data_IF_865486962205
#
_entry.id   IF_865486962205
#
_cell.length_a   1.000
_cell.length_b   1.000
_cell.length_c   1.000
_cell.angle_alpha   90.00
_cell.angle_beta   90.00
_cell.angle_gamma   90.00
#
_symmetry.space_group_name_H-M   'P 1'
#
loop_
_entity.id
_entity.type
_entity.pdbx_description
1 polymer ?
#
# COMPACT_ATOMS: atom_id res chain seq x y z
N UNK A 1 -12.05 14.53 -16.00
CA UNK A 1 -11.54 13.33 -16.55
C UNK A 1 -12.64 12.51 -16.81
N UNK A 2 -13.08 12.22 -18.21
CA UNK A 2 -13.88 11.25 -18.59
C UNK A 2 -13.35 10.07 -18.91
N UNK A 3 -14.22 9.11 -18.09
CA UNK A 3 -14.20 7.37 -18.96
C UNK A 3 -14.34 7.46 -20.15
N UNK A 4 -13.41 6.79 -20.93
CA UNK A 4 -12.88 6.71 -22.00
C UNK A 4 -13.45 5.01 -22.79
N UNK A 5 -13.25 4.31 -21.73
CA UNK A 5 -13.94 2.83 -21.67
C UNK A 5 -15.32 2.74 -22.10
N UNK A 6 -15.74 1.66 -22.89
CA UNK A 6 -16.64 1.72 -23.72
C UNK A 6 -17.50 0.65 -22.61
N UNK A 7 -18.80 1.31 -23.01
CA UNK A 7 -19.83 0.66 -21.32
C UNK A 7 -20.57 -0.01 -22.12
N UNK A 8 -21.52 -1.40 -21.63
CA UNK A 8 -22.59 -1.78 -22.54
C UNK A 8 -23.64 -0.98 -22.39
N UNK A 9 -24.51 -1.26 -23.26
CA UNK A 9 -26.00 -0.37 -23.51
C UNK A 9 -26.83 -0.79 -22.31
N UNK A 10 -27.51 -0.21 -21.97
CA UNK A 10 -29.12 -0.77 -21.08
C UNK A 10 -29.60 -2.20 -21.21
N UNK A 11 -30.08 -2.16 -23.47
CA UNK A 11 -30.41 -3.24 -23.84
C UNK A 11 -29.81 -4.73 -23.26
N UNK A 12 -28.52 -4.43 -23.09
CA UNK A 12 -27.63 -5.49 -22.89
C UNK A 12 -27.53 -5.90 -21.43
N UNK A 13 -27.74 -4.76 -20.64
CA UNK A 13 -28.47 -4.98 -19.14
C UNK A 13 -29.34 -5.37 -19.18
N UNK A 14 -30.40 -4.90 -19.59
CA UNK A 14 -32.07 -5.79 -19.38
C UNK A 14 -31.81 -7.12 -19.98
N UNK A 15 -30.91 -7.36 -20.85
CA UNK A 15 -31.22 -9.19 -21.11
C UNK A 15 -30.90 -9.54 -19.99
N UNK A 16 -30.12 -9.62 -18.58
CA UNK A 16 -29.97 -10.75 -17.56
C UNK A 16 -30.65 -11.32 -17.10
N UNK A 17 -30.52 -12.73 -17.41
CA UNK A 17 -31.54 -13.24 -16.53
C UNK A 17 -31.73 -13.25 -15.27
N UNK A 18 -31.19 -12.76 -13.99
CA UNK A 18 -31.74 -12.37 -12.86
C UNK A 18 -31.21 -10.79 -12.28
N UNK A 19 -31.93 -10.03 -11.74
CA UNK A 19 -31.46 -8.85 -11.45
C UNK A 19 -30.40 -8.40 -10.58
N UNK A 20 -29.54 -9.87 -9.87
CA UNK A 20 -28.08 -9.65 -9.10
C UNK A 20 -27.60 -10.89 -9.80
N UNK A 21 -26.48 -10.63 -9.99
CA UNK A 21 -25.75 -12.06 -9.96
C UNK A 21 -24.66 -11.76 -9.50
N UNK A 22 -23.82 -13.28 -9.07
CA UNK A 22 -22.57 -13.43 -7.96
C UNK A 22 -21.77 -14.57 -8.59
N UNK A 23 -20.61 -14.70 -8.94
CA UNK A 23 -19.87 -15.25 -9.59
C UNK A 23 -18.56 -15.36 -8.51
N UNK A 24 -17.72 -16.57 -8.41
CA UNK A 24 -16.08 -16.00 -8.39
C UNK A 24 -15.62 -15.84 -9.52
N UNK A 25 -14.56 -14.91 -9.76
CA UNK A 25 -14.22 -14.10 -10.79
C UNK A 25 -12.26 -14.85 -10.46
N UNK A 26 -11.24 -13.98 -11.66
CA UNK A 26 -10.17 -14.02 -11.26
C UNK A 26 -9.65 -12.86 -11.08
N UNK A 27 -8.41 -12.97 -10.42
CA UNK A 27 -7.88 -11.91 -9.65
C UNK A 27 -6.62 -11.65 -10.44
N UNK A 28 -6.54 -12.00 -11.73
CA UNK A 28 -5.66 -11.41 -12.73
C UNK A 28 -6.59 -10.06 -13.89
N UNK A 29 -7.78 -9.95 -13.33
CA UNK A 29 -8.87 -8.97 -14.04
C UNK A 29 -9.22 -7.61 -13.42
N UNK A 30 -9.23 -7.08 -13.91
CA UNK A 30 -9.96 -5.45 -13.17
C UNK A 30 -11.01 -5.33 -13.76
N UNK A 31 -12.01 -5.63 -13.39
CA UNK A 31 -13.51 -5.96 -14.37
C UNK A 31 -13.99 -4.63 -14.05
N UNK A 32 -14.21 -4.07 -15.58
CA UNK A 32 -15.50 -2.84 -15.46
C UNK A 32 -16.39 -2.39 -15.14
N UNK A 33 -16.44 -0.81 -14.51
CA UNK A 33 -17.55 -0.84 -13.92
C UNK A 33 -18.99 -0.84 -14.44
N UNK A 34 -19.14 -0.62 -15.75
CA UNK A 34 -20.30 -0.17 -16.41
C UNK A 34 -20.47 -1.20 -17.27
N UNK A 35 -19.80 -2.84 -17.32
CA UNK A 35 -19.69 -3.37 -18.01
C UNK A 35 -20.27 -4.80 -17.45
N UNK A 36 -21.31 -6.03 -18.35
CA UNK A 36 -21.33 -7.11 -17.45
C UNK A 36 -19.71 -7.66 -17.54
N UNK A 37 -19.48 -7.92 -16.46
CA UNK A 37 -18.14 -9.33 -16.13
C UNK A 37 -18.30 -10.20 -17.21
N UNK A 38 -17.54 -10.47 -17.97
CA UNK A 38 -16.91 -11.75 -18.86
C UNK A 38 -16.13 -12.91 -17.82
N UNK A 39 -17.17 -13.46 -17.01
CA UNK A 39 -16.67 -14.59 -16.48
C UNK A 39 -17.29 -15.57 -16.77
N UNK A 40 -16.55 -16.59 -16.27
CA UNK A 40 -17.23 -18.14 -16.65
C UNK A 40 -17.73 -18.37 -15.11
N UNK A 41 -19.24 -18.58 -14.99
CA UNK A 41 -20.12 -18.32 -13.44
C UNK A 41 -19.54 -19.56 -13.06
N UNK A 42 -19.14 -19.56 -11.70
CA UNK A 42 -18.71 -20.31 -10.77
C UNK A 42 -19.33 -20.09 -9.33
N UNK A 43 -20.11 -20.82 -8.42
CA UNK A 43 -20.56 -20.84 -7.43
C UNK A 43 -19.26 -20.45 -6.16
N UNK A 44 -18.57 -21.68 -7.22
CA UNK A 44 -17.23 -22.70 -6.23
C UNK A 44 -16.11 -21.90 -6.13
N UNK A 45 -14.98 -21.59 -5.31
CA UNK A 45 -13.60 -21.46 -5.80
C UNK A 45 -13.18 -22.06 -4.55
N UNK A 46 -11.80 -22.41 -5.17
CA UNK A 46 -10.62 -23.63 -4.29
C UNK A 46 -9.29 -23.39 -4.77
N UNK A 47 -8.77 -23.65 -3.80
CA UNK A 47 -7.11 -23.22 -4.41
C UNK A 47 -6.29 -24.54 -3.18
N UNK A 48 -5.20 -24.36 -3.08
CA UNK A 48 -4.10 -25.04 -2.30
C UNK A 48 -3.21 -23.69 -1.11
N UNK A 49 -3.12 -24.63 0.12
CA UNK A 49 -2.10 -23.38 0.90
C UNK A 49 -1.47 -24.23 1.79
N UNK A 50 -0.59 -23.27 2.27
CA UNK A 50 0.29 -23.66 3.53
C UNK A 50 0.11 -23.12 4.50
N UNK A 51 0.26 -23.49 5.69
CA UNK A 51 0.24 -22.88 6.80
C UNK A 51 0.94 -21.76 6.60
N UNK A 52 0.64 -20.56 7.24
CA UNK A 52 0.97 -19.33 7.46
C UNK A 52 1.15 -18.27 6.22
N UNK A 53 0.19 -19.16 4.74
CA UNK A 53 0.16 -18.61 3.67
C UNK A 53 -0.78 -17.69 3.70
N UNK A 54 -1.14 -16.90 2.51
CA UNK A 54 -1.82 -16.07 2.38
C UNK A 54 -2.62 -16.09 0.89
N UNK A 55 -3.86 -16.72 0.83
CA UNK A 55 -4.77 -16.86 -0.62
C UNK A 55 -5.48 -15.93 -0.59
N UNK A 56 -5.49 -15.38 -1.96
CA UNK A 56 -6.97 -14.81 -2.54
C UNK A 56 -7.57 -15.36 -3.54
N UNK A 57 -8.60 -14.49 -3.28
CA UNK A 57 -9.91 -14.77 -4.73
C UNK A 57 -10.57 -13.57 -4.55
N UNK A 58 -10.61 -13.17 -6.00
CA UNK A 58 -12.05 -12.18 -6.10
C UNK A 58 -13.50 -12.79 -6.59
N UNK A 59 -14.12 -12.26 -6.26
CA UNK A 59 -15.82 -12.70 -6.47
C UNK A 59 -16.55 -11.07 -6.95
N UNK A 60 -17.02 -11.45 -7.94
CA UNK A 60 -17.30 -10.48 -9.15
C UNK A 60 -19.25 -10.33 -8.45
N UNK A 61 -19.99 -9.22 -8.49
CA UNK A 61 -21.16 -9.01 -8.41
C UNK A 61 -21.21 -8.06 -9.52
N UNK A 62 -22.54 -8.52 -10.04
CA UNK A 62 -23.15 -6.86 -11.15
C UNK A 62 -24.51 -7.51 -11.00
N UNK A 63 -25.27 -5.79 -11.61
CA UNK A 63 -26.56 -5.82 -10.92
C UNK A 63 -27.40 -5.35 -12.24
N UNK A 64 -28.27 -5.22 -12.27
CA UNK A 64 -29.42 -4.66 -13.67
C UNK A 64 -30.09 -3.51 -12.70
N UNK A 65 -30.53 -3.59 -11.33
CA UNK A 65 -31.44 -3.33 -10.57
C UNK A 65 -31.11 -2.14 -9.31
N UNK A 66 -29.94 -2.33 -9.51
CA UNK A 66 -28.58 -1.93 -8.10
C UNK A 66 -29.09 -2.96 -6.94
N UNK A 67 -28.03 -2.66 -5.54
CA UNK A 67 -28.30 -3.33 -4.36
C UNK A 67 -27.72 -2.52 -2.98
N UNK A 68 -29.14 -2.07 -2.50
CA UNK A 68 -29.09 -1.24 -1.21
C UNK A 68 -28.58 -1.65 -0.35
N UNK A 69 -27.65 -1.17 0.67
CA UNK A 69 -26.62 -1.25 1.94
C UNK A 69 -25.95 -2.95 1.72
N UNK A 70 -25.43 -3.13 0.77
CA UNK A 70 -24.96 -4.15 0.51
C UNK A 70 -23.62 -4.65 1.63
N UNK A 71 -23.18 -5.58 1.99
CA UNK A 71 -22.04 -6.39 2.90
C UNK A 71 -22.16 -7.26 2.80
N UNK A 72 -20.60 -8.20 2.87
CA UNK A 72 -20.14 -8.46 2.78
C UNK A 72 -19.77 -9.82 4.29
N UNK A 73 -19.98 -10.83 4.21
CA UNK A 73 -19.32 -11.75 5.27
C UNK A 73 -18.95 -13.30 4.71
N UNK A 74 -18.38 -13.75 6.08
CA UNK A 74 -17.48 -15.00 5.64
C UNK A 74 -17.83 -15.88 6.43
N UNK A 75 -17.93 -17.04 6.75
CA UNK A 75 -18.05 -17.96 7.66
C UNK A 75 -16.58 -18.33 8.18
N UNK A 76 -16.44 -18.82 9.27
CA UNK A 76 -15.44 -20.16 9.88
C UNK A 76 -15.04 -20.90 8.14
N UNK A 77 -13.99 -21.09 8.16
CA UNK A 77 -13.57 -22.33 7.13
C UNK A 77 -13.35 -23.48 8.53
N UNK A 78 -14.52 -24.71 7.83
CA UNK A 78 -14.15 -25.62 8.73
C UNK A 78 -13.68 -27.00 7.92
N UNK A 79 -12.84 -27.94 8.56
CA UNK A 79 -12.54 -29.12 8.19
C UNK A 79 -12.44 -30.46 9.19
N UNK A 80 -13.47 -30.98 9.85
CA UNK A 80 -13.65 -32.09 10.87
C UNK A 80 -13.75 -30.63 11.92
N UNK A 81 -13.14 -31.02 13.10
CA UNK A 81 -13.34 -30.00 14.24
C UNK A 81 -11.82 -29.07 14.26
N UNK A 82 -11.50 -28.78 13.22
CA UNK A 82 -10.30 -27.82 12.42
C UNK A 82 -11.23 -26.84 12.02
N UNK A 83 -10.77 -25.38 12.60
CA UNK A 83 -11.47 -24.42 12.01
C UNK A 83 -10.05 -23.18 11.80
N UNK A 84 -10.27 -22.33 10.39
CA UNK A 84 -9.67 -21.44 10.56
C UNK A 84 -11.02 -20.54 10.80
N UNK A 85 -10.49 -19.22 11.75
CA UNK A 85 -11.71 -18.34 11.87
C UNK A 85 -12.13 -17.72 10.71
N UNK A 86 -13.45 -16.50 10.75
CA UNK A 86 -13.77 -15.80 10.25
C UNK A 86 -12.62 -14.75 10.40
N UNK A 87 -12.02 -14.70 11.47
CA UNK A 87 -10.75 -13.03 11.83
C UNK A 87 -9.92 -13.63 11.10
N UNK A 88 -9.48 -14.36 10.52
CA UNK A 88 -8.34 -14.60 9.47
C UNK A 88 -8.70 -14.27 8.22
N UNK A 89 -10.02 -14.07 7.66
CA UNK A 89 -10.11 -13.85 6.44
C UNK A 89 -11.29 -12.34 6.36
N UNK A 90 -10.16 -11.65 5.60
CA UNK A 90 -10.85 -10.00 5.00
C UNK A 90 -11.38 -10.15 3.84
N UNK A 91 -12.01 -8.94 3.66
CA UNK A 91 -13.27 -9.33 2.50
C UNK A 91 -13.13 -7.47 2.29
N UNK A 92 -12.87 -7.22 1.23
CA UNK A 92 -13.18 -5.64 0.99
C UNK A 92 -14.33 -5.45 -0.46
N UNK A 93 -14.56 -4.29 -0.92
CA UNK A 93 -15.38 -3.95 -2.08
C UNK A 93 -13.93 -3.48 -2.80
N UNK A 94 -13.63 -3.47 -3.91
CA UNK A 94 -12.95 -3.35 -4.57
C UNK A 94 -13.44 -1.76 -5.58
N UNK A 95 -12.85 -0.48 -4.98
CA UNK A 95 -13.03 1.32 -5.17
C UNK A 95 -12.62 1.31 -6.53
N UNK A 96 -13.61 1.78 -7.26
CA UNK A 96 -13.09 2.37 -8.68
C UNK A 96 -12.58 3.80 -8.23
N UNK A 97 -11.50 3.67 -8.94
CA UNK A 97 -10.46 4.89 -9.11
C UNK A 97 -10.37 5.57 -10.82
N UNK A 98 -10.28 6.94 -10.75
CA UNK A 98 -10.04 7.27 -12.30
C UNK A 98 -8.44 7.45 -11.75
N UNK A 99 -7.72 6.88 -13.36
CA UNK A 99 -6.56 6.77 -13.56
C UNK A 99 -6.45 7.37 -14.84
N UNK A 100 -4.97 7.73 -15.52
CA UNK A 100 -4.63 8.08 -16.51
C UNK A 100 -3.34 7.03 -16.70
N UNK A 101 -3.96 6.20 -17.76
CA UNK A 101 -2.66 4.96 -17.39
C UNK A 101 -1.62 5.34 -18.91
N UNK A 102 -2.05 5.76 -19.61
CA UNK A 102 -1.24 5.92 -21.03
C UNK A 102 -1.66 7.17 -21.65
N UNK A 103 -1.13 7.72 -23.15
CA UNK A 103 -1.19 8.28 -23.90
C UNK A 103 -2.84 7.93 -24.81
N UNK A 104 -3.70 8.53 -25.46
CA UNK A 104 -4.48 7.74 -26.53
C UNK A 104 -4.06 7.23 -27.78
N UNK A 105 -2.63 7.60 -28.07
CA UNK A 105 -2.03 6.27 -28.38
C UNK A 105 -1.26 5.27 -27.92
N UNK A 106 -1.42 5.10 -27.23
CA UNK A 106 -0.85 3.65 -25.83
C UNK A 106 0.54 4.15 -25.68
N UNK A 107 1.48 5.50 -26.39
CA UNK A 107 2.82 5.67 -26.01
C UNK A 107 2.71 6.78 -24.92
N UNK A 108 3.76 6.30 -23.69
CA UNK A 108 3.84 6.85 -22.41
C UNK A 108 4.26 6.77 -21.79
N UNK A 109 4.44 7.22 -20.47
CA UNK A 109 5.34 6.54 -19.41
C UNK A 109 4.96 7.30 -18.05
N UNK A 110 5.79 6.98 -17.32
CA UNK A 110 5.85 8.45 -16.19
C UNK A 110 6.33 9.52 -16.32
N UNK A 111 5.63 10.67 -16.26
CA UNK A 111 6.09 12.03 -16.20
C UNK A 111 5.45 12.69 -17.26
N UNK A 112 5.65 14.27 -16.48
CA UNK A 112 4.64 15.36 -17.22
C UNK A 112 3.99 15.30 -18.80
N UNK A 113 2.90 15.25 -18.99
CA UNK A 113 2.44 15.44 -20.23
C UNK A 113 1.73 17.42 -20.52
N UNK A 114 2.26 17.64 -21.88
CA UNK A 114 1.70 19.26 -21.22
C UNK A 114 0.27 18.80 -21.95
N UNK A 115 -0.25 18.32 -23.03
CA UNK A 115 -1.46 18.34 -23.37
C UNK A 115 -2.43 17.42 -22.95
N UNK A 116 -3.23 17.95 -21.69
CA UNK A 116 -4.24 17.16 -21.26
C UNK A 116 -5.70 16.40 -22.37
N UNK A 117 -5.59 17.26 -23.53
CA UNK A 117 -6.54 16.31 -24.64
C UNK A 117 -6.04 15.17 -24.97
N UNK A 118 -4.67 14.73 -24.52
CA UNK A 118 -4.05 13.31 -25.47
C UNK A 118 -3.73 12.59 -24.10
N UNK A 119 -4.42 13.19 -23.00
CA UNK A 119 -4.54 11.86 -21.84
C UNK A 119 -5.43 10.72 -22.25
N UNK A 120 -5.38 9.48 -21.72
CA UNK A 120 -6.84 8.40 -21.86
C UNK A 120 -6.64 8.23 -20.11
N UNK A 121 -7.96 8.69 -19.57
CA UNK A 121 -8.23 8.28 -18.48
C UNK A 121 -9.44 7.18 -18.92
N UNK A 122 -9.50 6.26 -17.86
CA UNK A 122 -10.41 5.10 -17.35
C UNK A 122 -10.66 4.98 -15.93
N UNK A 123 -12.39 4.56 -15.81
CA UNK A 123 -12.18 4.24 -14.42
C UNK A 123 -11.94 3.03 -14.59
N UNK A 124 -11.14 2.18 -13.27
CA UNK A 124 -10.39 0.91 -12.94
C UNK A 124 -11.11 0.35 -11.38
N UNK A 125 -10.97 -0.88 -11.06
CA UNK A 125 -11.56 -1.55 -10.38
C UNK A 125 -9.67 -1.55 -9.63
N UNK A 126 -9.32 -0.82 -8.35
CA UNK A 126 -8.51 -0.97 -7.93
C UNK A 126 -8.10 -0.70 -6.56
N UNK A 127 -8.84 -0.01 -6.08
CA UNK A 127 -8.34 0.26 -4.25
C UNK A 127 -9.38 -0.86 -3.80
N UNK A 128 -8.55 -1.26 -1.90
CA UNK A 128 -9.29 -2.53 -1.32
C UNK A 128 -9.93 -1.42 -0.53
N UNK A 129 -11.78 -1.57 -0.40
CA UNK A 129 -11.98 -0.13 0.12
C UNK A 129 -12.59 -0.76 1.59
N UNK A 130 -12.13 0.40 2.67
CA UNK A 130 -12.44 -0.10 4.51
C UNK A 130 -13.72 0.20 4.23
N UNK A 131 -14.62 0.33 3.53
CA UNK A 131 -16.17 0.50 3.56
C UNK A 131 -16.49 -0.86 3.69
N UNK A 132 -17.50 -1.13 4.76
CA UNK A 132 -17.89 -2.40 4.92
C UNK A 132 -19.81 -2.51 4.50
N UNK A 133 -20.12 -1.23 4.33
CA UNK A 133 -22.03 -1.38 3.70
C UNK A 133 -21.52 -0.61 3.00
N UNK A 134 -22.14 -0.84 1.51
CA UNK A 134 -22.51 0.17 0.44
C UNK A 134 -23.25 0.25 -0.45
N UNK A 135 -23.94 1.33 -0.81
CA UNK A 135 -25.23 0.64 -2.25
C UNK A 135 -24.32 0.51 -3.30
N UNK A 136 -24.63 -0.28 -4.03
CA UNK A 136 -23.94 -0.43 -5.70
C UNK A 136 -24.96 -0.29 -6.22
N UNK A 137 -25.04 0.99 -7.20
CA UNK A 137 -26.18 1.14 -8.35
C UNK A 137 -26.40 0.32 -9.27
N UNK A 138 -27.68 0.38 -9.93
CA UNK A 138 -27.77 -0.12 -11.35
C UNK A 138 -26.93 -0.40 -12.51
N UNK A 139 -27.01 -1.55 -13.42
CA UNK A 139 -26.33 -1.42 -14.34
C UNK A 139 -24.64 -1.17 -14.14
N UNK A 140 -24.56 -1.81 -12.65
CA UNK A 140 -22.96 -1.72 -12.62
C UNK A 140 -22.67 -2.98 -12.18
N UNK A 141 -21.12 -3.03 -12.28
CA UNK A 141 -20.22 -4.41 -11.51
C UNK A 141 -19.57 -4.27 -10.60
N UNK A 142 -19.18 -4.77 -9.42
CA UNK A 142 -18.66 -4.20 -7.98
C UNK A 142 -18.01 -5.80 -7.90
N UNK A 143 -16.12 -5.40 -7.97
CA UNK A 143 -15.75 -6.54 -7.55
C UNK A 143 -15.80 -6.18 -5.81
N UNK A 144 -15.46 -7.76 -5.40
CA UNK A 144 -15.49 -7.74 -4.16
C UNK A 144 -13.41 -8.95 -3.50
N UNK A 145 -12.79 -8.39 -3.44
CA UNK A 145 -11.17 -9.01 -2.64
C UNK A 145 -11.70 -9.64 -1.57
N UNK A 146 -11.30 -11.09 -1.49
CA UNK A 146 -10.75 -11.83 -0.35
C UNK A 146 -9.66 -12.28 -0.17
N UNK A 147 -8.94 -12.22 1.04
CA UNK A 147 -7.94 -12.65 1.34
C UNK A 147 -7.96 -13.00 2.64
N UNK A 148 -7.79 -14.72 2.74
CA UNK A 148 -7.67 -15.78 3.89
C UNK A 148 -5.80 -15.97 4.24
N UNK A 149 -5.66 -15.41 5.61
CA UNK A 149 -3.97 -15.82 6.17
C UNK A 149 -4.45 -17.35 6.83
N UNK A 150 -4.16 -18.42 6.48
CA UNK A 150 -4.33 -19.73 6.79
C UNK A 150 -3.20 -19.40 7.96
N UNK A 151 -3.51 -20.03 9.29
CA UNK A 151 -3.10 -19.72 10.55
C UNK A 151 -1.35 -20.27 10.65
N UNK A 152 -0.49 -20.07 10.74
CA UNK A 152 0.54 -21.48 10.85
C UNK A 152 0.45 -22.39 12.15
N UNK A 153 -0.55 -22.41 12.86
CA UNK A 153 -1.36 -23.55 13.70
C UNK A 153 -2.40 -24.39 12.91
N UNK A 154 -2.47 -24.14 11.82
CA UNK A 154 -3.64 -24.78 11.25
C UNK A 154 -2.82 -26.08 10.75
N UNK A 155 -4.20 -26.89 11.36
CA UNK A 155 -4.05 -28.42 10.44
C UNK A 155 -4.42 -29.01 9.37
N UNK A 156 -3.43 -29.70 8.72
CA UNK A 156 -3.54 -29.97 7.24
C UNK A 156 -4.96 -30.46 6.97
N UNK A 157 -5.68 -30.17 5.86
CA UNK A 157 -6.92 -30.53 5.35
C UNK A 157 -7.53 -29.49 4.97
N UNK A 158 -8.60 -30.07 3.99
CA UNK A 158 -10.14 -29.12 3.54
C UNK A 158 -10.85 -29.06 3.96
N UNK A 159 -10.43 -27.39 4.16
CA UNK A 159 -11.44 -26.22 4.80
C UNK A 159 -12.65 -25.82 3.83
N UNK A 160 -13.24 -25.85 4.56
CA UNK A 160 -14.75 -25.40 3.70
C UNK A 160 -15.74 -23.97 4.61
N UNK A 161 -16.35 -23.35 4.11
CA UNK A 161 -16.95 -22.24 4.53
C UNK A 161 -17.19 -21.44 2.99
N UNK A 162 -18.18 -20.59 3.31
CA UNK A 162 -18.89 -19.43 2.18
C UNK A 162 -19.22 -17.67 2.75
N UNK A 163 -18.89 -17.75 1.43
CA UNK A 163 -18.58 -15.84 1.08
C UNK A 163 -20.41 -15.63 1.08
N UNK A 164 -20.68 -14.51 2.08
CA UNK A 164 -22.50 -14.07 1.48
C UNK A 164 -22.37 -12.83 1.34
N UNK A 165 -22.79 -12.53 0.29
CA UNK A 165 -23.60 -11.21 -0.42
C UNK A 165 -24.48 -10.60 0.14
N UNK A 166 -25.38 -10.09 1.23
CA UNK A 166 -26.91 -9.61 1.48
C UNK A 166 -26.58 -7.91 1.05
N UNK A 167 -28.01 -7.53 0.63
CA UNK A 167 -28.76 -6.02 1.02
C UNK A 167 -29.92 -6.10 1.10
N UNK A 168 -30.83 -5.00 1.38
CA UNK A 168 -31.82 -5.04 1.75
C UNK A 168 -33.26 -5.04 0.78
N UNK A 169 -32.44 -4.86 -0.27
CA UNK A 169 -33.50 -5.14 -1.36
C UNK A 169 -33.45 -6.49 -2.22
N UNK A 170 -32.67 -7.68 -1.54
CA UNK A 170 -32.29 -8.68 -2.21
C UNK A 170 -32.06 -9.94 -1.44
N UNK A 171 -32.48 -11.09 -2.23
CA UNK A 171 -32.08 -12.35 -1.39
C UNK A 171 -30.53 -12.72 -0.86
N UNK A 172 -29.86 -13.09 0.27
CA UNK A 172 -28.81 -13.67 0.57
C UNK A 172 -27.81 -14.28 -0.47
N UNK A 173 -27.18 -13.44 -1.34
CA UNK A 173 -26.45 -14.81 -2.44
C UNK A 173 -25.21 -15.05 -1.91
N UNK A 174 -25.03 -16.52 -2.36
CA UNK A 174 -24.16 -17.52 -1.34
C UNK A 174 -22.67 -17.46 -2.42
N UNK A 175 -21.15 -17.98 -2.43
CA UNK A 175 -20.30 -18.29 -3.10
C UNK A 175 -19.54 -19.07 -2.12
N UNK A 176 -18.87 -20.43 -2.24
CA UNK A 176 -18.42 -21.41 -1.76
C UNK A 176 -17.43 -21.23 -1.60
N UNK A 177 -16.27 -21.95 -0.52
CA UNK A 177 -14.85 -21.52 -0.54
C UNK A 177 -14.13 -22.82 -0.24
N UNK A 178 -13.25 -23.50 -0.84
CA UNK A 178 -12.14 -24.47 -0.25
C UNK A 178 -11.25 -24.40 -0.21
N UNK A 179 -10.25 -24.89 1.26
CA UNK A 179 -8.89 -24.03 0.63
C UNK A 179 -8.31 -25.95 1.31
N UNK A 180 -7.82 -26.13 0.99
CA UNK A 180 -6.87 -27.70 1.16
C UNK A 180 -5.35 -27.01 1.64
N UNK A 181 -5.33 -27.48 3.06
CA UNK A 181 -4.49 -26.18 3.52
C UNK A 181 -3.14 -27.89 3.80
N UNK A 182 -2.05 -27.11 3.10
CA UNK A 182 -1.18 -28.64 3.01
C UNK A 182 -0.60 -28.63 4.22
N UNK A 183 0.60 -29.91 4.37
CA UNK A 183 1.51 -30.17 5.64
C UNK A 183 2.64 -29.91 5.51
N UNK A 184 2.85 -28.51 5.55
CA UNK A 184 3.82 -27.13 4.85
C UNK A 184 3.43 -26.24 5.84
N UNK A 185 4.91 -25.46 5.98
CA UNK A 185 4.51 -24.21 6.99
C UNK A 185 5.47 -23.17 6.21
N UNK A 186 5.01 -22.17 6.11
CA UNK A 186 5.59 -21.24 5.56
C UNK A 186 5.97 -20.47 6.98
N UNK A 187 7.31 -20.05 6.57
CA UNK A 187 8.56 -19.02 7.39
C UNK A 187 7.32 -17.56 7.95
N UNK A 188 7.43 -17.46 9.18
CA UNK A 188 6.95 -16.28 9.54
C UNK A 188 7.79 -15.24 8.79
N UNK A 189 7.29 -14.07 8.10
CA UNK A 189 7.24 -12.80 7.21
C UNK A 189 8.44 -12.02 7.82
N UNK A 190 8.79 -11.77 8.77
CA UNK A 190 10.19 -11.46 9.41
C UNK A 190 11.58 -12.42 8.68
N UNK A 191 11.16 -13.60 8.62
CA UNK A 191 12.18 -14.92 8.93
C UNK A 191 11.98 -15.76 7.00
N UNK A 192 11.21 -14.42 5.96
CA UNK A 192 11.76 -15.19 4.82
C UNK A 192 13.45 -14.58 4.11
N UNK A 193 13.59 -14.94 3.23
CA UNK A 193 14.89 -15.25 2.35
C UNK A 193 14.58 -14.00 1.71
N UNK A 194 13.45 -13.58 0.64
CA UNK A 194 13.52 -12.78 -0.06
C UNK A 194 13.37 -11.39 0.29
N UNK A 195 14.36 -10.61 0.08
CA UNK A 195 14.60 -8.87 0.16
C UNK A 195 13.16 -8.04 -0.32
N UNK A 196 12.60 -7.49 0.28
CA UNK A 196 11.37 -6.61 -0.22
C UNK A 196 11.96 -5.18 0.67
N UNK A 197 12.16 -4.41 -0.43
CA UNK A 197 12.43 -2.90 -0.06
C UNK A 197 11.13 -2.02 -0.74
N UNK A 198 9.63 -1.69 -0.29
CA UNK A 198 8.83 -1.17 -0.54
C UNK A 198 9.44 0.51 0.51
N UNK A 199 9.32 1.57 -0.63
CA UNK A 199 9.31 3.01 0.14
C UNK A 199 8.55 3.36 0.87
N UNK A 200 8.73 4.19 2.05
CA UNK A 200 7.53 4.07 2.98
C UNK A 200 6.98 5.98 3.04
N UNK A 201 6.31 6.53 2.58
CA UNK A 201 6.13 7.62 2.87
C UNK A 201 5.50 8.49 3.62
N UNK A 202 6.06 8.63 5.24
CA UNK A 202 5.39 9.08 6.32
C UNK A 202 3.99 10.60 5.89
N UNK A 203 5.54 11.19 5.24
CA UNK A 203 4.26 12.81 4.77
C UNK A 203 3.31 12.83 4.29
N UNK A 204 2.99 11.88 3.15
CA UNK A 204 1.37 11.31 2.27
C UNK A 204 0.83 10.89 3.68
N UNK A 205 1.26 9.78 4.68
CA UNK A 205 -0.13 9.84 5.66
C UNK A 205 -0.32 10.48 6.50
N UNK A 206 0.70 11.53 7.24
CA UNK A 206 0.08 13.20 7.65
C UNK A 206 -0.68 13.89 7.00
N UNK A 207 -0.45 14.11 5.56
CA UNK A 207 -1.67 14.80 5.09
C UNK A 207 -2.96 14.17 4.70
N UNK A 208 -2.70 12.99 4.31
CA UNK A 208 -4.06 12.25 4.28
C UNK A 208 -5.08 12.08 5.34
N UNK A 209 -4.73 11.98 6.66
CA UNK A 209 -5.20 12.15 8.11
C UNK A 209 -5.53 13.54 8.41
N UNK A 210 -4.73 14.71 7.60
CA UNK A 210 -4.85 15.73 7.96
C UNK A 210 -4.26 15.91 9.75
N UNK A 211 -3.27 15.46 10.03
CA UNK A 211 -2.49 14.98 11.27
C UNK A 211 -1.08 16.02 11.39
N UNK A 212 -0.83 16.49 12.51
CA UNK A 212 0.52 17.24 12.82
C UNK A 212 1.53 15.96 12.59
N UNK A 213 3.07 16.16 11.26
CA UNK A 213 4.00 15.76 11.44
C UNK A 213 4.43 15.15 12.78
N UNK A 214 4.87 14.05 12.94
CA UNK A 214 5.61 13.03 14.19
C UNK A 214 5.29 13.45 15.36
N UNK A 215 3.87 13.87 15.23
CA UNK A 215 2.94 13.62 16.25
C UNK A 215 2.40 12.08 17.03
N UNK A 216 1.85 12.22 17.98
CA UNK A 216 1.27 10.58 18.55
C UNK A 216 0.52 10.12 17.39
N UNK A 217 -0.97 10.62 17.22
CA UNK A 217 -1.65 10.65 16.01
C UNK A 217 -1.17 10.66 15.07
N UNK A 218 -0.02 10.93 14.10
CA UNK A 218 1.15 10.80 12.89
C UNK A 218 1.15 9.10 13.15
N UNK A 219 1.96 8.44 14.59
CA UNK A 219 2.46 7.52 14.39
C UNK A 219 1.04 6.53 14.66
N UNK A 220 -0.21 6.98 15.45
CA UNK A 220 -1.15 5.66 14.96
C UNK A 220 -1.93 5.90 14.04
N UNK A 221 -2.00 6.72 13.11
CA UNK A 221 -2.21 6.46 11.56
C UNK A 221 -1.30 5.50 11.14
N UNK A 222 -0.01 6.33 10.67
CA UNK A 222 0.73 4.88 10.18
C UNK A 222 0.78 3.19 10.70
N UNK A 223 0.63 3.52 12.08
CA UNK A 223 0.57 1.56 12.32
C UNK A 223 0.13 0.99 11.40
N UNK A 224 -1.34 0.86 11.73
CA UNK A 224 -1.82 0.07 10.19
C UNK A 224 -1.25 -0.61 9.27
N UNK A 225 -0.72 0.92 8.54
CA UNK A 225 -0.12 0.64 7.30
C UNK A 225 1.31 -0.13 7.41
N UNK A 226 2.13 0.17 8.13
CA UNK A 226 3.53 -0.03 8.72
C UNK A 226 3.45 -1.74 9.17
N UNK A 227 2.65 -2.15 9.55
CA UNK A 227 2.12 -3.34 10.32
C UNK A 227 1.67 -4.32 8.69
N UNK A 228 1.14 -3.74 7.77
CA UNK A 228 0.98 -4.73 6.80
C UNK A 228 2.27 -4.45 6.33
N UNK A 229 3.17 -3.51 5.88
CA UNK A 229 4.26 -3.68 5.11
C UNK A 229 4.93 -4.82 5.73
N UNK A 230 5.09 -5.06 7.23
CA UNK A 230 5.65 -5.60 8.16
C UNK A 230 5.72 -7.23 8.05
N UNK A 231 4.17 -7.20 7.39
CA UNK A 231 3.46 -8.52 7.43
C UNK A 231 3.74 -9.34 6.13
N UNK A 232 4.10 -8.18 5.30
CA UNK A 232 4.16 -8.80 3.66
C UNK A 232 6.02 -9.28 3.72
N UNK A 233 6.95 -9.06 4.89
CA UNK A 233 8.16 -9.29 4.69
C UNK A 233 8.92 -8.14 4.38
N UNK A 234 8.80 -6.57 4.40
CA UNK A 234 9.22 -6.02 4.72
C UNK A 234 10.55 -5.69 5.51
N UNK A 235 11.79 -5.18 4.65
CA UNK A 235 13.05 -5.25 5.09
C UNK A 235 14.05 -4.22 5.41
N UNK A 236 13.44 -3.00 4.83
CA UNK A 236 14.65 -1.71 4.47
C UNK A 236 13.29 -0.76 5.57
N UNK A 237 14.08 0.22 6.28
CA UNK A 237 13.44 1.58 7.00
C UNK A 237 14.00 2.32 5.88
N UNK A 238 12.96 3.28 4.73
CA UNK A 238 12.84 3.96 4.34
C UNK A 238 12.93 5.36 4.64
N UNK A 239 14.27 6.32 5.25
CA UNK A 239 14.67 7.65 5.39
C UNK A 239 15.28 8.57 4.89
N UNK A 240 14.78 9.76 4.72
CA UNK A 240 15.47 11.35 3.60
C UNK A 240 16.39 11.59 4.71
N UNK A 241 17.88 11.48 4.68
CA UNK A 241 18.64 12.42 4.93
C UNK A 241 18.67 14.15 4.41
N UNK A 242 18.12 14.18 3.74
CA UNK A 242 18.20 15.14 3.04
C UNK A 242 16.89 15.79 2.43
N UNK A 243 16.81 17.17 2.32
CA UNK A 243 15.36 17.59 1.80
C UNK A 243 15.25 17.38 0.08
N UNK A 244 13.90 16.64 -0.11
CA UNK A 244 13.60 16.50 -1.64
C UNK A 244 14.59 15.64 -2.01
N UNK A 245 14.96 13.97 -1.94
CA UNK A 245 15.70 13.36 -2.33
C UNK A 245 15.64 13.18 -3.80
N UNK A 246 14.17 13.03 -4.13
CA UNK A 246 13.59 13.04 -5.43
C UNK A 246 13.12 13.87 -6.26
N UNK A 247 13.45 15.23 -5.90
CA UNK A 247 12.89 16.81 -6.34
C UNK A 247 11.85 17.12 -6.76
N UNK A 248 10.80 16.58 -5.94
CA UNK A 248 9.31 16.69 -5.73
C UNK A 248 8.79 15.69 -6.83
N UNK A 249 9.02 14.19 -7.26
CA UNK A 249 8.73 13.18 -7.80
C UNK A 249 7.16 13.03 -7.17
N UNK A 250 6.92 13.64 -5.83
CA UNK A 250 5.53 12.68 -4.92
C UNK A 250 4.84 14.38 -5.02
N UNK A 251 3.82 14.25 -4.33
CA UNK A 251 3.44 15.11 -3.98
C UNK A 251 3.68 15.94 -2.88
N UNK A 252 3.50 14.75 -1.25
CA UNK A 252 4.32 15.16 -0.19
C UNK A 252 5.61 14.82 -0.19
N UNK A 253 6.67 15.73 -0.54
CA UNK A 253 8.15 16.21 -0.05
C UNK A 253 8.07 15.17 0.87
N UNK A 254 9.70 14.93 0.44
CA UNK A 254 10.68 14.21 2.09
C UNK A 254 11.20 14.88 2.35
N UNK A 255 11.09 15.82 3.15
CA UNK A 255 11.47 16.35 4.12
C UNK A 255 12.64 15.74 4.99
N UNK A 256 14.29 16.52 5.27
CA UNK A 256 15.30 15.86 5.93
C UNK A 256 14.79 15.62 7.28
N UNK A 257 15.06 14.30 8.00
CA UNK A 257 14.72 13.61 8.77
C UNK A 257 15.87 13.98 9.80
N UNK A 258 16.58 14.55 9.57
CA UNK A 258 18.01 15.20 10.51
C UNK A 258 18.21 16.90 10.00
N UNK A 259 17.99 17.53 11.09
CA UNK A 259 18.16 18.78 10.91
C UNK A 259 19.93 18.83 11.14
N UNK A 260 20.26 19.61 9.74
CA UNK A 260 21.82 20.15 9.98
C UNK A 260 21.42 21.73 10.43
N UNK A 261 22.76 21.95 11.27
CA UNK A 261 22.63 23.49 11.88
C UNK A 261 23.91 23.85 11.39
N UNK A 262 24.29 24.82 10.98
CA UNK A 262 25.08 25.72 10.56
C UNK A 262 25.57 26.66 11.68
N UNK A 263 26.42 26.48 12.60
CA UNK A 263 26.63 27.73 13.46
C UNK A 263 26.92 28.74 13.31
N UNK A 264 27.01 30.03 14.23
CA UNK A 264 27.95 31.32 13.73
C UNK A 264 29.12 31.10 13.62
N UNK A 265 30.21 29.95 14.53
CA UNK A 265 31.21 29.96 13.94
C UNK A 265 31.78 29.14 12.92
N UNK A 266 30.74 28.95 12.25
CA UNK A 266 30.91 27.54 11.12
C UNK A 266 30.89 26.64 11.45
N UNK A 267 31.01 26.08 12.32
CA UNK A 267 31.08 24.26 12.40
C UNK A 267 29.58 23.57 13.05
N UNK A 268 29.35 22.81 12.42
CA UNK A 268 27.90 22.03 12.62
C UNK A 268 27.85 21.25 13.30
N UNK A 269 26.64 21.29 13.55
CA UNK A 269 25.57 20.13 14.66
C UNK A 269 24.29 19.37 14.42
N UNK A 270 24.05 18.31 14.25
CA UNK A 270 23.07 17.67 13.68
C UNK A 270 22.11 17.36 15.11
N UNK A 271 20.85 17.44 14.62
CA UNK A 271 19.58 16.85 15.43
C UNK A 271 19.27 15.84 15.02
N UNK A 272 18.88 14.90 15.27
CA UNK A 272 18.55 13.20 14.74
C UNK A 272 16.61 12.94 15.11
N UNK A 273 16.13 13.34 15.87
CA UNK A 273 15.41 13.69 16.85
C UNK A 273 14.30 12.83 16.15
N UNK A 274 13.99 13.76 15.01
CA UNK A 274 12.78 12.74 13.93
C UNK A 274 13.26 11.49 13.11
N UNK A 275 14.68 11.53 13.10
CA UNK A 275 15.28 10.03 12.34
C UNK A 275 14.56 9.14 13.34
N UNK A 276 15.44 9.20 14.43
CA UNK A 276 15.62 8.18 15.74
C UNK A 276 14.09 8.09 15.98
N UNK A 277 13.39 8.73 16.30
CA UNK A 277 11.65 8.53 16.26
C UNK A 277 11.15 7.55 15.54
N UNK A 278 11.54 8.11 14.12
CA UNK A 278 10.80 7.00 13.00
C UNK A 278 11.58 5.81 12.94
N UNK A 279 12.89 5.70 12.94
CA UNK A 279 13.41 4.31 13.34
C UNK A 279 12.92 3.39 14.50
N UNK A 280 13.08 4.12 15.39
CA UNK A 280 12.75 3.18 16.94
C UNK A 280 11.19 2.86 16.55
N UNK A 281 10.48 4.05 15.98
CA UNK A 281 9.07 3.05 15.93
C UNK A 281 9.07 1.52 14.45
N UNK A 282 9.55 2.35 13.53
CA UNK A 282 9.67 0.71 12.84
C UNK A 282 10.27 -0.58 13.60
N UNK A 283 11.23 -0.04 14.04
CA UNK A 283 11.70 -1.62 14.70
C UNK A 283 11.53 -2.00 16.09
N UNK A 284 10.96 -1.06 16.71
CA UNK A 284 10.79 -1.66 18.04
C UNK A 284 8.92 -1.75 18.44
N UNK A 285 7.82 -1.10 17.42
CA UNK A 285 6.51 -1.09 17.50
C UNK A 285 6.08 -2.11 16.50
N UNK A 286 6.72 -1.83 14.98
CA UNK A 286 6.13 -2.11 13.72
C UNK A 286 7.22 -3.64 13.67
N UNK A 287 8.34 -3.90 13.94
CA UNK A 287 9.42 -5.04 13.96
C UNK A 287 10.05 -5.22 12.22
N UNK A 288 9.99 -3.79 11.81
CA UNK A 288 11.22 -4.10 10.31
C UNK A 288 12.34 -3.36 11.23
N UNK A 289 13.71 -4.14 11.13
CA UNK A 289 14.80 -3.94 11.68
C UNK A 289 15.93 -4.47 11.04
N UNK A 290 16.03 -4.64 9.73
CA UNK A 290 17.41 -5.58 9.40
C UNK A 290 17.93 -4.55 8.74
N UNK A 291 17.57 -3.36 7.69
CA UNK A 291 18.04 -1.83 6.88
C UNK A 291 17.07 -0.93 7.52
N UNK A 292 18.29 0.21 7.74
CA UNK A 292 17.85 1.46 7.44
C UNK A 292 18.54 2.18 6.42
N UNK A 293 17.86 2.43 4.92
CA UNK A 293 17.94 3.05 3.43
C UNK A 293 17.82 4.34 3.42
N UNK A 294 18.92 4.86 3.63
CA UNK A 294 19.49 6.51 3.98
C UNK A 294 19.55 7.06 2.22
N UNK A 295 18.29 8.00 2.07
CA UNK A 295 18.49 8.77 1.14
C UNK A 295 18.46 10.27 0.82
N UNK A 296 19.75 10.94 0.80
CA UNK A 296 20.21 10.38 -0.56
C UNK A 296 21.94 11.48 -0.34
N UNK A 297 22.90 10.84 -0.58
CA UNK A 297 24.20 11.75 -1.10
C UNK A 297 24.22 12.41 -2.39
N UNK A 298 24.01 11.81 -3.45
CA UNK A 298 23.14 12.37 -5.03
C UNK A 298 22.17 12.15 -5.08
N UNK A 299 21.12 13.50 -4.88
CA UNK A 299 20.01 13.42 -5.25
C UNK A 299 19.60 14.11 -6.84
N UNK A 300 18.21 13.95 -6.89
CA UNK A 300 18.28 14.21 -8.62
C UNK A 300 18.49 16.07 -8.63
N UNK A 301 18.07 17.23 -7.45
CA UNK A 301 18.84 18.59 -7.33
C UNK A 301 19.53 18.33 -6.61
N UNK A 302 21.07 18.94 -6.72
CA UNK A 302 22.29 19.20 -6.19
C UNK A 302 21.89 20.01 -5.04
N UNK A 303 21.21 20.31 -4.34
CA UNK A 303 20.67 21.52 -3.42
C UNK A 303 20.28 20.82 -1.81
N UNK A 304 20.96 21.02 -0.78
CA UNK A 304 21.25 20.57 0.33
C UNK A 304 20.59 21.78 1.14
N UNK A 305 19.81 21.35 2.28
CA UNK A 305 19.08 22.29 2.97
C UNK A 305 19.67 22.00 4.60
N UNK A 306 20.03 23.24 5.12
CA UNK A 306 20.24 23.45 6.67
C UNK A 306 19.51 24.70 7.02
N UNK A 307 19.68 24.41 8.41
CA UNK A 307 19.39 25.65 9.14
C UNK A 307 20.94 26.37 9.41
N UNK A 308 20.89 27.92 9.43
CA UNK A 308 21.40 28.64 9.47
C UNK A 308 21.51 29.50 10.80
N UNK A 309 22.01 29.39 11.93
CA UNK A 309 21.65 30.33 13.02
C UNK A 309 22.24 31.49 12.81
N UNK A 310 23.25 32.07 12.03
CA UNK A 310 23.87 33.63 11.58
C UNK A 310 22.20 34.15 10.96
N UNK A 311 21.51 33.56 10.25
CA UNK A 311 20.77 34.09 9.42
C UNK A 311 18.87 33.86 10.42
N UNK A 312 19.23 32.71 11.20
CA UNK A 312 17.95 32.33 11.74
C UNK A 312 16.82 31.58 10.65
N UNK A 313 17.54 31.03 9.38
CA UNK A 313 16.88 30.59 8.40
C UNK A 313 17.39 29.32 7.77
N UNK A 314 16.34 28.98 7.39
CA UNK A 314 16.92 27.23 6.59
C UNK A 314 17.12 28.36 4.90
N UNK A 315 18.77 27.20 4.50
CA UNK A 315 19.27 27.95 3.63
C UNK A 315 19.45 26.77 2.37
N UNK A 316 19.85 26.50 1.40
CA UNK A 316 19.98 25.86 0.65
C UNK A 316 21.81 26.01 -0.08
N UNK A 317 22.45 25.26 0.07
CA UNK A 317 23.86 24.33 -0.35
C UNK A 317 23.58 24.16 -2.08
N UNK A 318 23.56 25.06 -3.14
CA UNK A 318 23.94 24.21 -4.16
C UNK A 318 25.49 23.76 -4.41
N UNK A 319 25.47 22.30 -5.09
CA UNK A 319 27.10 21.63 -4.90
C UNK A 319 26.95 20.45 -5.26
N UNK A 320 28.26 20.05 -6.27
CA UNK A 320 27.84 17.99 -6.18
C UNK A 320 29.55 17.71 -6.38
N UNK A 321 29.19 16.95 -6.15
CA UNK A 321 30.38 15.99 -5.72
C UNK A 321 31.65 16.46 -6.72
N UNK A 322 33.06 16.52 -5.49
CA UNK A 322 34.11 16.76 -6.20
C UNK A 322 34.49 18.46 -5.58
N UNK A 323 33.04 19.25 -5.24
CA UNK A 323 33.36 20.37 -4.80
C UNK A 323 33.79 20.26 -3.09
N UNK A 324 34.63 21.29 -3.12
CA UNK A 324 35.00 21.52 -1.44
C UNK A 324 33.94 21.90 -0.47
N UNK A 325 32.91 22.20 -1.06
CA UNK A 325 31.62 22.71 0.05
C UNK A 325 30.64 21.54 -0.07
N UNK A 326 30.78 20.39 -1.00
CA UNK A 326 29.80 19.36 -0.94
C UNK A 326 30.85 18.15 -0.02
N UNK A 327 32.19 18.05 0.14
CA UNK A 327 32.86 17.45 0.83
C UNK A 327 32.49 18.01 2.07
N UNK A 328 32.44 19.21 2.55
CA UNK A 328 32.30 19.82 3.76
C UNK A 328 31.21 19.51 4.15
N UNK A 329 29.99 19.42 3.57
CA UNK A 329 28.82 19.25 4.25
C UNK A 329 28.55 18.08 4.57
N UNK A 330 28.63 16.74 3.58
CA UNK A 330 28.73 15.29 3.99
C UNK A 330 29.90 14.79 4.75
N UNK A 331 31.07 15.51 4.47
CA UNK A 331 31.91 14.81 5.09
C UNK A 331 31.63 14.91 6.46
N UNK A 332 31.42 16.17 7.19
CA UNK A 332 31.39 16.82 8.39
C UNK A 332 30.16 15.66 8.80
N UNK A 333 29.07 15.78 8.26
CA UNK A 333 27.76 15.25 8.51
C UNK A 333 28.05 13.44 8.50
N UNK A 334 28.82 12.77 7.92
CA UNK A 334 29.34 11.44 7.53
C UNK A 334 29.68 11.07 9.67
N UNK A 335 30.56 11.79 9.75
CA UNK A 335 31.29 11.37 10.56
C UNK A 335 30.81 11.82 11.89
N UNK A 336 29.69 12.73 12.22
CA UNK A 336 28.95 12.95 13.08
C UNK A 336 27.94 11.45 13.12
N UNK A 337 27.24 11.73 12.18
CA UNK A 337 26.05 10.34 12.13
C UNK A 337 26.60 8.88 12.34
N UNK A 338 27.77 8.59 12.11
CA UNK A 338 28.28 7.11 11.97
C UNK A 338 28.55 7.37 13.35
N UNK A 339 29.02 7.95 13.96
CA UNK A 339 29.36 8.12 15.44
C UNK A 339 27.46 8.00 16.18
N UNK A 340 26.47 8.56 15.89
CA UNK A 340 25.55 8.28 16.18
C UNK A 340 24.54 7.29 15.73
N UNK A 341 24.93 6.73 14.66
CA UNK A 341 24.75 5.04 14.26
C UNK A 341 25.24 4.37 15.14
N UNK A 342 26.40 4.44 15.54
CA UNK A 342 27.18 3.26 16.45
C UNK A 342 26.42 3.51 18.16
N UNK A 343 26.64 4.49 18.55
CA UNK A 343 25.80 5.08 19.91
C UNK A 343 24.33 4.11 20.27
N UNK A 344 23.61 4.35 19.03
CA UNK A 344 22.09 3.49 18.48
C UNK A 344 22.26 2.36 18.64
N UNK A 345 23.85 1.37 18.38
CA UNK A 345 23.70 0.01 17.17
C UNK A 345 23.68 0.17 15.80
N UNK A 346 23.01 0.83 15.44
CA UNK A 346 22.58 0.78 13.99
C UNK A 346 23.49 0.94 12.69
N UNK A 347 24.40 1.24 13.17
CA UNK A 347 25.81 1.37 11.82
C UNK A 347 25.41 0.13 11.28
N UNK A 348 25.68 -1.20 11.29
CA UNK A 348 26.22 -2.25 10.97
C UNK A 348 24.67 -2.28 9.97
N UNK A 349 23.57 -1.64 10.66
CA UNK A 349 22.06 -1.67 9.43
C UNK A 349 22.11 -0.57 8.27
N UNK A 350 22.66 0.50 8.58
CA UNK A 350 22.54 1.41 8.00
C UNK A 350 23.66 1.90 6.29
N UNK A 351 22.73 1.48 5.28
CA UNK A 351 23.27 2.08 3.85
C UNK A 351 22.52 3.62 3.68
N UNK A 352 23.56 4.36 2.79
CA UNK A 352 23.64 5.79 1.91
C UNK A 352 23.34 5.16 0.49
#
# INVERSE_FOLDING_TARGET
LTDTKPHDSDEIWDKLSAPTQLSWGTTDIRYPKLSIPDVKKSNRWQTKAWKGERVNAQAVLWTKVGLEDASITVSDLKSGSSIIPSSAITTNFVRYVMTDELNKDRKGGCGHRENKAEWDSSVVADVLDIVKIRDIKARTTQPIWMNIWVPQSAKAGKYKGTLTVTGKNASPMELQIEVDVLNRTLPAPKDWAFHLDLWQNPYSVARYYQVPLWSKEHFDAMRPIMKMLANAGQRAITTSIMHKPWAGQTEDHFDSMITRIKKIDGTWAYDYAVFDKWVEFMMNEIGIDDMISCYTMIPWALSFDYYDEATNRVQFLNTKPGDAAYADYWGTFLKDFSRHLREKGWFEKTAI
#
